data_IF_324282537615
#
_entry.id   IF_324282537615
#
_cell.length_a   1.000
_cell.length_b   1.000
_cell.length_c   1.000
_cell.angle_alpha   90.00
_cell.angle_beta   90.00
_cell.angle_gamma   90.00
#
_symmetry.space_group_name_H-M   'P 1'
#
loop_
_entity.id
_entity.type
_entity.pdbx_description
1 polymer ?
#
# COMPACT_ATOMS: atom_id res chain seq x y z
N UNK A 1 21.99 -17.00 4.03
CA UNK A 1 22.23 -15.84 4.37
C UNK A 1 23.22 -15.60 5.47
N UNK A 2 22.87 -16.00 6.51
CA UNK A 2 23.94 -15.87 8.13
C UNK A 2 25.65 -15.72 7.29
N UNK A 3 25.87 -16.96 7.05
CA UNK A 3 27.06 -16.92 6.64
C UNK A 3 27.61 -16.38 5.29
N UNK A 4 26.61 -15.72 4.74
CA UNK A 4 27.22 -14.37 3.85
C UNK A 4 27.33 -13.57 4.58
N UNK A 5 26.20 -12.79 5.06
CA UNK A 5 26.65 -11.87 6.67
C UNK A 5 27.82 -12.11 7.30
N UNK A 6 28.51 -12.84 7.94
CA UNK A 6 29.50 -12.88 8.07
C UNK A 6 30.89 -12.87 7.63
N UNK A 7 30.84 -13.30 6.44
CA UNK A 7 32.22 -13.04 5.61
C UNK A 7 32.07 -12.06 4.56
N UNK A 8 30.74 -10.96 4.75
CA UNK A 8 31.08 -10.15 4.04
C UNK A 8 31.34 -8.89 4.55
N UNK A 9 32.41 -7.89 3.94
CA UNK A 9 32.94 -6.82 5.00
C UNK A 9 32.19 -5.91 4.86
N UNK A 10 31.27 -5.77 4.23
CA UNK A 10 30.39 -4.53 4.23
C UNK A 10 28.91 -5.09 4.75
N UNK A 11 28.35 -4.73 5.85
CA UNK A 11 26.77 -4.25 5.85
C UNK A 11 26.04 -4.70 4.97
N UNK A 12 24.83 -5.30 5.08
CA UNK A 12 23.92 -5.25 3.84
C UNK A 12 22.33 -5.67 3.96
N UNK A 13 21.15 -4.81 3.68
CA UNK A 13 19.95 -5.24 3.52
C UNK A 13 19.74 -5.86 2.32
N UNK A 14 19.24 -7.09 1.87
CA UNK A 14 19.07 -7.64 1.24
C UNK A 14 17.27 -7.43 0.69
N UNK A 15 16.80 -7.07 -0.22
CA UNK A 15 15.68 -6.14 -0.68
C UNK A 15 14.64 -7.80 -1.43
N UNK A 16 13.62 -7.80 -1.44
CA UNK A 16 12.91 -9.21 -2.13
C UNK A 16 13.65 -9.82 -2.11
N UNK A 17 14.08 -10.96 -1.32
CA UNK A 17 14.54 -12.03 -1.28
C UNK A 17 13.58 -13.26 -1.30
N UNK A 18 13.82 -13.94 -2.11
CA UNK A 18 13.28 -15.09 -2.92
C UNK A 18 13.68 -16.28 -3.65
N UNK A 19 13.20 -17.23 -3.79
CA UNK A 19 13.80 -18.57 -3.88
C UNK A 19 13.64 -18.64 -5.71
N UNK A 20 14.03 -18.62 -6.50
CA UNK A 20 13.81 -19.18 -7.94
C UNK A 20 15.08 -20.51 -8.73
N UNK A 21 14.07 -21.35 -8.86
CA UNK A 21 14.56 -22.79 -9.26
C UNK A 21 15.09 -22.95 -8.11
N UNK A 22 16.88 -23.33 -8.27
CA UNK A 22 17.72 -23.58 -7.33
C UNK A 22 18.54 -22.16 -6.92
N UNK A 23 18.20 -21.11 -7.31
CA UNK A 23 19.23 -20.19 -6.72
C UNK A 23 18.57 -19.24 -5.87
N UNK A 24 18.58 -18.54 -5.02
CA UNK A 24 18.60 -17.80 -3.85
C UNK A 24 19.09 -16.32 -4.44
N UNK A 25 17.53 -15.16 -4.77
CA UNK A 25 17.92 -13.86 -5.73
C UNK A 25 17.26 -12.90 -4.63
N UNK A 26 18.07 -11.78 -4.33
CA UNK A 26 18.01 -10.63 -4.06
C UNK A 26 18.24 -9.62 -4.22
N UNK A 27 18.23 -8.18 -3.85
CA UNK A 27 19.06 -6.50 -4.83
C UNK A 27 19.30 -6.06 -3.26
N UNK A 28 20.26 -5.04 -3.61
CA UNK A 28 21.03 -4.08 -2.88
C UNK A 28 21.06 -3.62 -3.85
N UNK A 29 20.87 -1.92 -2.97
CA UNK A 29 21.04 -0.83 -3.68
C UNK A 29 22.03 0.05 -3.84
N UNK A 30 23.61 -0.01 -3.11
CA UNK A 30 24.43 0.22 -3.53
C UNK A 30 25.37 -0.95 -4.32
N UNK A 31 26.23 -0.22 -5.43
CA UNK A 31 27.24 -0.95 -6.01
C UNK A 31 28.54 -1.48 -5.48
N UNK A 32 28.92 -0.47 -4.39
CA UNK A 32 29.76 -1.01 -3.30
C UNK A 32 29.84 -2.16 -2.71
N UNK A 33 28.27 -2.35 -2.04
CA UNK A 33 27.56 -3.03 -1.46
C UNK A 33 28.01 -4.89 -2.34
N UNK A 34 27.44 -4.46 -3.37
CA UNK A 34 27.18 -5.47 -4.65
C UNK A 34 28.79 -6.00 -5.05
N UNK A 35 29.68 -5.22 -5.03
CA UNK A 35 31.30 -5.75 -4.91
C UNK A 35 32.03 -6.41 -3.89
N UNK A 36 31.83 -5.70 -2.36
CA UNK A 36 32.18 -6.70 -1.24
C UNK A 36 31.06 -8.02 -1.31
N UNK A 37 29.62 -8.26 -1.83
CA UNK A 37 29.26 -9.55 -1.98
C UNK A 37 29.90 -10.37 -2.49
N UNK A 38 30.41 -9.63 -3.82
CA UNK A 38 31.16 -10.77 -5.11
C UNK A 38 32.58 -11.06 -4.26
N UNK A 39 33.23 -9.98 -3.52
CA UNK A 39 34.16 -10.66 -3.27
C UNK A 39 34.29 -11.66 -2.26
N UNK A 40 32.96 -12.45 -1.46
CA UNK A 40 32.41 -13.49 -0.63
C UNK A 40 32.36 -14.68 -1.59
N UNK A 41 32.14 -14.24 -2.99
CA UNK A 41 31.99 -15.42 -3.85
C UNK A 41 33.04 -16.92 -3.86
N UNK A 42 32.68 -18.08 -3.32
CA UNK A 42 33.74 -18.97 -3.27
C UNK A 42 34.50 -19.31 -2.12
N UNK A 43 33.56 -18.53 -1.42
CA UNK A 43 34.54 -18.61 0.60
C UNK A 43 33.74 -19.28 1.32
N UNK A 44 32.54 -19.49 1.21
CA UNK A 44 31.15 -20.54 1.83
C UNK A 44 30.93 -21.68 0.74
N UNK A 45 31.45 -22.65 2.22
CA UNK A 45 31.35 -23.82 1.83
C UNK A 45 29.95 -24.17 2.00
N UNK A 46 29.57 -25.11 1.43
CA UNK A 46 27.62 -25.92 1.79
C UNK A 46 28.75 -27.08 2.48
N UNK A 47 27.28 -27.76 2.93
CA UNK A 47 27.59 -28.82 3.83
C UNK A 47 27.78 -30.18 2.88
N UNK A 48 27.88 -30.18 1.81
CA UNK A 48 27.57 -31.60 0.82
C UNK A 48 29.76 -31.25 0.27
N UNK A 49 30.40 -29.73 0.80
CA UNK A 49 31.85 -29.77 0.21
C UNK A 49 31.64 -28.63 -0.96
N UNK A 50 30.25 -28.34 -1.83
CA UNK A 50 30.58 -27.29 -2.83
C UNK A 50 30.60 -25.90 -2.05
N UNK A 51 31.27 -25.00 -3.29
CA UNK A 51 31.29 -23.75 -2.70
C UNK A 51 29.88 -22.55 -3.29
N UNK A 52 29.89 -22.36 -2.43
CA UNK A 52 28.62 -20.79 -2.76
C UNK A 52 29.04 -19.63 -3.42
N UNK A 53 28.57 -19.90 -5.02
CA UNK A 53 29.11 -18.92 -6.08
C UNK A 53 27.99 -17.69 -5.60
N UNK A 54 28.18 -16.16 -5.93
CA UNK A 54 27.61 -15.30 -5.50
C UNK A 54 28.30 -14.32 -7.15
N UNK A 55 26.74 -14.17 -7.96
CA UNK A 55 27.11 -13.53 -9.12
C UNK A 55 26.08 -12.04 -8.98
N UNK A 56 26.72 -11.69 -9.63
CA UNK A 56 26.03 -10.01 -9.64
C UNK A 56 26.16 -9.49 -11.00
N UNK A 57 24.69 -8.83 -11.47
CA UNK A 57 23.79 -8.22 -12.50
C UNK A 57 23.45 -6.98 -12.03
N UNK A 58 23.84 -5.90 -12.95
CA UNK A 58 23.08 -4.18 -12.69
C UNK A 58 21.71 -4.44 -13.40
N UNK A 59 20.32 -4.01 -12.19
CA UNK A 59 19.16 -4.26 -12.47
C UNK A 59 18.46 -2.88 -12.58
N UNK A 60 17.23 -2.40 -13.49
CA UNK A 60 17.07 -1.52 -12.32
C UNK A 60 16.22 -1.91 -11.00
N UNK A 61 15.95 -1.22 -9.98
CA UNK A 61 15.29 -1.23 -8.69
C UNK A 61 14.16 -2.04 -9.39
N UNK A 62 13.96 -2.97 -7.85
CA UNK A 62 12.56 -4.11 -7.71
C UNK A 62 11.47 -3.29 -7.87
N UNK A 63 10.38 -3.62 -8.36
CA UNK A 63 9.16 -3.00 -8.50
C UNK A 63 8.42 -2.49 -7.10
N UNK A 64 8.85 -3.33 -5.86
CA UNK A 64 8.67 -2.67 -4.58
C UNK A 64 9.27 -1.53 -4.29
N UNK A 65 10.68 -1.37 -4.25
CA UNK A 65 11.53 -0.03 -4.57
C UNK A 65 11.22 1.21 -5.21
N UNK A 66 10.33 0.90 -6.68
CA UNK A 66 10.28 1.72 -7.83
C UNK A 66 9.02 3.11 -6.98
N UNK A 67 8.20 1.80 -6.94
CA UNK A 67 6.64 2.43 -6.01
C UNK A 67 6.52 2.91 -4.63
N UNK A 68 8.16 3.05 -3.87
CA UNK A 68 8.29 3.64 -2.59
C UNK A 68 8.31 5.25 -2.55
N UNK A 69 7.20 5.71 -1.85
CA UNK A 69 7.05 7.25 -1.65
C UNK A 69 8.41 7.42 -1.03
N UNK A 70 8.74 8.90 -1.20
CA UNK A 70 10.26 9.37 -0.93
C UNK A 70 9.32 10.26 0.34
N UNK A 71 9.83 10.41 1.01
CA UNK A 71 9.50 12.04 2.33
C UNK A 71 9.22 13.46 1.80
N UNK A 72 9.36 13.54 0.16
CA UNK A 72 8.95 14.68 0.05
C UNK A 72 7.69 14.63 -0.99
N UNK A 73 7.34 13.51 -1.49
CA UNK A 73 6.18 13.18 -2.34
C UNK A 73 5.17 12.72 -1.08
N UNK A 74 5.66 12.00 0.27
CA UNK A 74 4.44 12.25 1.48
C UNK A 74 4.33 13.59 1.03
N UNK A 75 4.75 14.77 1.83
CA UNK A 75 4.46 16.04 2.10
C UNK A 75 3.86 16.60 1.23
N UNK A 76 4.05 16.67 -0.28
CA UNK A 76 3.35 16.92 -1.48
C UNK A 76 1.68 16.13 -1.38
N UNK A 77 1.99 14.80 -0.98
CA UNK A 77 0.65 14.44 -0.90
C UNK A 77 -0.01 14.95 0.16
N UNK A 78 0.57 15.54 1.43
CA UNK A 78 0.07 16.20 2.83
C UNK A 78 -0.47 17.40 2.07
N UNK A 79 0.07 18.21 1.61
CA UNK A 79 -0.64 19.53 1.20
C UNK A 79 -1.46 19.12 0.10
N UNK A 80 -1.99 18.13 -0.68
CA UNK A 80 -2.98 18.02 -1.72
C UNK A 80 -4.02 17.54 -0.82
N UNK A 81 -3.97 17.13 0.64
CA UNK A 81 -4.61 16.08 1.30
C UNK A 81 -5.34 17.63 1.97
N UNK A 82 -4.58 18.72 2.61
CA UNK A 82 -5.01 19.67 2.99
C UNK A 82 -6.17 20.36 2.09
N UNK A 83 -5.54 21.00 0.83
CA UNK A 83 -6.56 21.20 0.24
C UNK A 83 -7.61 20.65 -0.43
N UNK A 84 -7.88 19.68 -0.31
CA UNK A 84 -9.43 18.54 -0.43
C UNK A 84 -10.11 17.94 0.72
N UNK A 85 -9.43 18.66 1.59
CA UNK A 85 -10.22 18.87 3.46
C UNK A 85 -11.20 20.15 3.25
N UNK A 86 -12.37 19.65 3.95
CA UNK A 86 -13.61 20.87 4.23
C UNK A 86 -13.29 20.53 5.78
N UNK A 87 -12.89 21.69 6.43
CA UNK A 87 -13.00 21.91 7.95
C UNK A 87 -14.07 22.03 8.39
N UNK A 88 -15.34 22.43 7.48
CA UNK A 88 -16.72 22.35 8.00
C UNK A 88 -17.37 21.43 8.31
N UNK A 89 -17.08 20.24 7.55
CA UNK A 89 -17.90 19.14 7.72
C UNK A 89 -16.70 17.75 8.15
N UNK A 90 -15.59 18.18 8.60
CA UNK A 90 -14.47 17.31 9.07
C UNK A 90 -14.40 16.27 7.60
N UNK A 91 -14.33 16.43 6.41
CA UNK A 91 -14.78 15.78 5.11
C UNK A 91 -13.30 15.70 4.40
N UNK A 92 -12.52 14.54 4.17
CA UNK A 92 -11.38 14.55 3.05
C UNK A 92 -11.98 13.58 1.56
N UNK A 93 -11.70 14.93 0.76
CA UNK A 93 -12.05 14.35 -0.58
C UNK A 93 -10.59 13.91 -1.73
N UNK A 94 -10.53 12.18 -1.27
CA UNK A 94 -9.69 11.63 -2.09
C UNK A 94 -10.10 10.72 -3.34
N UNK A 95 -11.30 11.73 -3.57
CA UNK A 95 -11.47 11.05 -5.33
C UNK A 95 -10.61 11.05 -6.33
N UNK A 96 -10.53 9.86 -6.97
CA UNK A 96 -9.68 10.31 -7.95
C UNK A 96 -8.55 11.32 -8.16
N UNK A 97 -7.36 10.42 -6.48
CA UNK A 97 -6.29 11.08 -6.64
C UNK A 97 -5.32 11.04 -7.46
N UNK A 98 -5.10 10.29 -8.22
CA UNK A 98 -4.15 9.17 -9.18
C UNK A 98 -4.54 10.95 -10.23
N UNK A 99 -5.37 11.58 -10.63
CA UNK A 99 -5.31 12.73 -12.05
C UNK A 99 -5.56 13.67 -11.09
N UNK A 100 -4.80 14.56 -9.87
CA UNK A 100 -4.78 15.54 -9.35
C UNK A 100 -3.92 16.19 -9.79
N UNK A 101 -3.96 17.38 -10.57
CA UNK A 101 -2.97 18.70 -11.31
C UNK A 101 -1.88 18.75 -10.54
N UNK A 102 -2.00 18.92 -9.10
CA UNK A 102 -0.66 19.65 -8.46
C UNK A 102 0.32 18.15 -8.22
N UNK A 103 -0.19 17.18 -8.14
CA UNK A 103 0.53 15.67 -7.99
C UNK A 103 0.99 15.08 -9.14
N UNK A 104 0.07 15.31 -10.28
CA UNK A 104 0.68 15.40 -11.84
C UNK A 104 2.15 16.34 -12.22
N UNK A 105 1.72 17.61 -12.06
CA UNK A 105 2.60 18.68 -12.21
C UNK A 105 3.96 18.65 -11.85
N UNK A 106 3.85 18.01 -10.43
CA UNK A 106 4.86 17.48 -9.53
C UNK A 106 5.60 15.90 -10.34
N UNK A 107 4.96 15.37 -10.94
CA UNK A 107 5.37 14.01 -11.45
C UNK A 107 5.22 12.50 -10.11
N UNK A 108 4.58 13.39 -8.92
CA UNK A 108 4.22 12.42 -8.16
C UNK A 108 2.99 11.27 -8.79
N UNK A 109 2.98 9.94 -8.66
CA UNK A 109 2.18 9.50 -8.80
C UNK A 109 1.61 8.27 -7.78
N UNK A 110 0.60 9.37 -7.55
CA UNK A 110 -0.54 8.30 -5.83
C UNK A 110 -1.41 7.54 -6.42
N UNK A 111 -1.09 6.27 -6.43
CA UNK A 111 -2.13 5.21 -7.14
C UNK A 111 -2.58 4.64 -5.53
N UNK A 112 -3.73 5.23 -4.81
CA UNK A 112 -4.30 4.36 -3.87
C UNK A 112 -4.89 3.03 -3.69
N UNK A 113 -4.72 2.25 -4.95
CA UNK A 113 -4.59 0.74 -5.13
C UNK A 113 -3.07 0.09 -4.66
N UNK A 114 -2.22 0.89 -4.81
CA UNK A 114 -0.74 0.03 -4.32
C UNK A 114 -0.80 0.59 -2.42
N UNK A 115 -0.57 -0.58 -1.73
CA UNK A 115 -0.09 -0.94 -0.20
C UNK A 115 0.65 0.68 0.47
N UNK A 116 1.82 0.89 0.03
CA UNK A 116 2.70 1.92 0.24
C UNK A 116 2.14 3.69 0.46
N UNK A 117 1.06 3.67 -1.08
CA UNK A 117 0.03 4.89 -1.33
C UNK A 117 -0.96 4.86 -0.04
N UNK A 118 -1.57 3.58 -0.08
CA UNK A 118 -2.72 3.75 1.00
C UNK A 118 -2.03 3.77 2.37
N UNK A 119 -1.23 3.44 2.62
CA UNK A 119 -0.54 3.60 3.81
C UNK A 119 -0.08 4.90 4.64
N UNK A 120 0.38 5.57 3.13
CA UNK A 120 0.93 7.01 3.83
C UNK A 120 -0.06 7.80 3.75
N UNK A 121 -1.26 7.42 2.89
CA UNK A 121 -2.40 8.65 3.05
C UNK A 121 -2.67 8.27 4.34
N UNK A 122 -3.55 6.84 4.79
CA UNK A 122 -4.43 6.68 6.07
C UNK A 122 -2.66 7.01 7.45
N UNK A 123 -1.55 7.25 7.35
CA UNK A 123 -0.67 7.68 8.03
C UNK A 123 -0.87 8.86 8.52
N UNK A 124 -1.13 9.92 7.25
CA UNK A 124 -1.48 11.61 7.09
C UNK A 124 -3.18 11.43 7.78
N UNK A 125 -3.30 10.89 7.60
CA UNK A 125 -5.09 11.31 8.15
C UNK A 125 -4.79 10.86 9.65
N UNK A 126 -4.42 10.12 10.04
CA UNK A 126 -4.33 9.35 11.40
C UNK A 126 -3.52 10.59 12.29
N UNK A 127 -2.32 11.15 11.52
CA UNK A 127 -1.63 12.16 12.57
C UNK A 127 -2.14 13.58 12.66
N UNK A 128 -3.20 14.04 11.45
CA UNK A 128 -3.07 15.17 11.20
C UNK A 128 -4.56 15.31 12.00
N UNK A 129 -5.65 14.41 11.56
CA UNK A 129 -7.20 14.35 10.96
C UNK A 129 -8.19 13.55 12.00
N UNK A 130 -7.58 13.08 13.02
CA UNK A 130 -8.41 12.02 13.41
C UNK A 130 -9.97 12.01 13.90
N UNK A 131 -10.13 12.99 13.98
CA UNK A 131 -11.33 13.23 13.92
C UNK A 131 -12.44 13.60 12.62
N UNK A 132 -11.69 12.83 11.70
CA UNK A 132 -12.37 12.98 10.57
C UNK A 132 -13.61 12.19 10.45
N UNK A 133 -14.91 13.06 10.26
CA UNK A 133 -16.19 12.10 9.75
C UNK A 133 -16.98 11.62 8.59
N UNK A 134 -16.23 12.16 7.26
CA UNK A 134 -16.68 12.05 5.87
C UNK A 134 -15.33 11.63 5.08
N UNK A 135 -15.28 10.22 4.48
CA UNK A 135 -13.94 9.85 3.34
C UNK A 135 -15.04 9.51 2.29
N UNK A 136 -13.93 10.22 1.43
CA UNK A 136 -14.18 9.98 -0.19
C UNK A 136 -13.30 9.28 -0.32
N UNK A 137 -12.97 7.97 -1.20
CA UNK A 137 -12.15 7.14 -2.01
C UNK A 137 -12.82 6.59 -3.44
N UNK A 138 -13.63 7.42 -3.51
CA UNK A 138 -14.52 6.88 -5.02
C UNK A 138 -13.48 7.06 -6.04
N UNK A 139 -13.43 6.35 -7.25
CA UNK A 139 -12.86 6.69 -8.58
C UNK A 139 -11.20 6.19 -8.31
N UNK A 140 -10.83 5.28 -7.30
CA UNK A 140 -9.18 4.55 -7.13
C UNK A 140 -8.91 3.38 -7.73
N UNK A 141 -9.78 3.02 -7.74
CA UNK A 141 -10.07 1.60 -8.96
C UNK A 141 -9.13 0.99 -7.61
N UNK A 142 -9.49 1.21 -6.53
CA UNK A 142 -9.44 0.24 -5.42
C UNK A 142 -10.24 -1.48 -5.89
N UNK A 143 -9.37 -2.55 -5.56
CA UNK A 143 -9.98 -3.74 -5.88
C UNK A 143 -9.87 -4.96 -4.65
N UNK A 144 -9.49 -4.68 -3.81
CA UNK A 144 -8.94 -4.65 -2.33
C UNK A 144 -9.06 -3.80 -0.74
N UNK A 145 -9.84 -4.05 0.32
CA UNK A 145 -9.62 -3.31 1.60
C UNK A 145 -8.44 -3.49 2.20
N UNK A 146 -7.86 -4.44 2.37
CA UNK A 146 -7.06 -5.52 3.49
C UNK A 146 -5.82 -3.96 4.07
N UNK A 147 -5.53 -3.06 3.00
CA UNK A 147 -4.99 -2.20 3.68
C UNK A 147 -5.51 -0.72 4.60
N UNK A 148 -6.59 -1.00 4.27
CA UNK A 148 -7.87 -0.24 5.44
C UNK A 148 -8.04 -1.17 6.66
N UNK A 149 -7.71 -2.43 6.88
CA UNK A 149 -8.14 -3.34 7.89
C UNK A 149 -7.71 -1.85 9.19
N UNK A 150 -8.51 -2.03 9.94
CA UNK A 150 -8.24 -1.09 11.56
C UNK A 150 -8.00 0.04 11.50
N UNK A 151 -8.53 0.77 9.99
CA UNK A 151 -9.07 2.06 9.73
C UNK A 151 -10.06 2.66 11.21
N UNK A 152 -10.64 1.67 11.66
CA UNK A 152 -11.18 2.17 13.01
C UNK A 152 -10.58 2.51 13.89
N UNK A 153 -9.15 2.53 14.27
CA UNK A 153 -8.09 2.70 15.18
C UNK A 153 -8.09 4.54 15.14
N UNK A 154 -7.54 4.95 13.34
CA UNK A 154 -7.01 5.61 13.20
C UNK A 154 -8.08 6.72 12.79
N UNK A 155 -9.69 6.71 12.61
CA UNK A 155 -10.22 7.41 12.43
C UNK A 155 -11.95 7.25 13.05
N UNK A 156 -11.56 6.76 14.70
CA UNK A 156 -13.09 6.38 15.29
C UNK A 156 -13.98 6.88 15.10
N UNK A 157 -14.22 7.96 14.94
CA UNK A 157 -15.81 9.02 14.29
C UNK A 157 -16.06 9.29 12.97
N UNK A 158 -15.50 8.27 12.21
CA UNK A 158 -15.81 8.54 10.86
C UNK A 158 -17.45 7.63 10.76
N UNK A 159 -18.22 8.81 9.92
CA UNK A 159 -19.15 8.42 9.84
C UNK A 159 -19.87 7.82 7.94
N UNK A 160 -19.19 8.89 7.57
CA UNK A 160 -19.71 8.42 5.83
C UNK A 160 -18.53 8.29 5.26
N UNK A 161 -18.45 6.99 4.04
CA UNK A 161 -17.27 6.56 3.59
C UNK A 161 -18.01 6.34 2.08
N UNK A 162 -17.19 6.78 1.08
CA UNK A 162 -17.47 6.54 0.09
C UNK A 162 -16.20 5.88 -0.72
N UNK A 163 -17.17 4.73 -1.63
CA UNK A 163 -15.86 3.57 -2.10
C UNK A 163 -16.24 3.06 -3.40
N UNK A 164 -17.55 4.23 -3.90
CA UNK A 164 -18.34 3.94 -5.57
C UNK A 164 -17.39 3.94 -6.57
N UNK A 165 -17.86 3.62 -7.93
CA UNK A 165 -16.50 3.47 -8.68
C UNK A 165 -15.43 2.63 -8.49
N UNK A 166 -15.27 1.98 -7.58
CA UNK A 166 -13.84 1.15 -7.63
C UNK A 166 -14.52 -0.36 -7.99
N UNK A 167 -13.44 -1.25 -8.10
CA UNK A 167 -13.16 -2.39 -8.94
C UNK A 167 -13.14 -3.58 -7.54
N UNK A 168 -13.72 -3.28 -6.65
CA UNK A 168 -14.27 -4.12 -5.18
C UNK A 168 -15.27 -5.37 -6.15
N UNK A 169 -14.96 -6.77 -5.86
CA UNK A 169 -15.45 -7.88 -6.69
C UNK A 169 -16.47 -8.69 -5.81
N UNK A 170 -16.35 -8.80 -4.64
CA UNK A 170 -16.78 -9.17 -3.58
C UNK A 170 -17.32 -8.55 -2.24
N UNK A 171 -18.56 -9.44 -1.91
CA UNK A 171 -18.84 -8.46 -0.03
C UNK A 171 -17.72 -8.61 1.11
N UNK A 172 -17.17 -9.82 1.51
CA UNK A 172 -15.80 -9.89 1.84
C UNK A 172 -15.01 -8.97 2.00
N UNK A 173 -15.04 -8.10 0.86
CA UNK A 173 -13.79 -6.76 1.03
C UNK A 173 -14.14 -6.15 2.43
N UNK A 174 -15.70 -5.91 2.34
CA UNK A 174 -16.27 -4.64 3.48
C UNK A 174 -16.20 -5.90 4.99
N UNK A 175 -15.62 -7.14 5.11
CA UNK A 175 -15.51 -7.89 6.03
C UNK A 175 -14.21 -6.94 7.12
N UNK A 176 -13.36 -5.95 5.59
CA UNK A 176 -11.64 -4.98 6.21
C UNK A 176 -12.22 -3.65 6.86
N UNK A 177 -13.75 -3.78 6.84
CA UNK A 177 -14.47 -2.39 7.22
C UNK A 177 -14.89 -2.41 8.62
N UNK A 178 -15.11 -3.88 9.21
CA UNK A 178 -15.63 -4.30 10.28
C UNK A 178 -14.98 -3.04 11.30
N UNK A 179 -16.21 -2.48 12.57
CA UNK A 179 -15.28 -1.89 13.80
C UNK A 179 -15.76 -0.37 12.90
N UNK A 180 -15.74 0.23 12.17
CA UNK A 180 -16.48 1.21 11.41
C UNK A 180 -18.10 1.62 11.89
N UNK A 181 -18.12 2.59 12.57
CA UNK A 181 -19.35 2.69 13.01
C UNK A 181 -20.25 3.88 12.05
N UNK A 182 -20.33 3.81 10.24
CA UNK A 182 -20.84 4.40 9.41
C UNK A 182 -22.07 4.71 9.56
N UNK A 183 -22.76 5.62 9.23
CA UNK A 183 -24.03 6.43 8.77
C UNK A 183 -24.33 6.14 7.73
N UNK A 184 -23.65 6.16 6.63
CA UNK A 184 -23.47 6.23 5.06
C UNK A 184 -21.98 5.09 4.49
N UNK A 185 -22.53 4.51 4.06
CA UNK A 185 -21.72 4.06 2.67
C UNK A 185 -22.11 3.91 1.69
N UNK A 186 -21.32 4.05 0.82
CA UNK A 186 -21.28 4.34 -0.74
C UNK A 186 -20.66 3.13 -1.78
N UNK A 187 -21.27 2.46 -2.50
CA UNK A 187 -20.97 1.38 -3.51
C UNK A 187 -20.89 1.22 -4.81
N UNK A 188 -21.79 2.27 -5.24
CA UNK A 188 -22.63 2.44 -6.34
C UNK A 188 -21.12 1.84 -7.13
N UNK A 189 -21.26 1.24 -8.48
CA UNK A 189 -20.63 1.04 -9.88
C UNK A 189 -19.05 0.48 -9.34
N UNK A 190 -19.39 -0.57 -8.34
CA UNK A 190 -18.57 -1.52 -8.04
C UNK A 190 -19.15 -3.15 -8.52
N UNK A 191 -17.99 -3.61 -9.17
CA UNK A 191 -18.88 -5.21 -9.93
C UNK A 191 -19.55 -6.19 -8.54
N UNK A 192 -18.92 -6.01 -7.35
CA UNK A 192 -19.60 -6.82 -6.35
C UNK A 192 -21.53 -6.48 -6.23
N UNK A 193 -21.66 -5.11 -7.09
CA UNK A 193 -23.00 -4.55 -6.63
C UNK A 193 -23.49 -5.58 -8.01
N UNK A 194 -23.37 -6.07 -8.88
CA UNK A 194 -23.87 -6.94 -10.14
C UNK A 194 -24.59 -8.78 -9.01
N UNK A 195 -23.69 -8.64 -7.98
CA UNK A 195 -24.41 -10.07 -7.55
C UNK A 195 -25.32 -10.08 -6.66
N UNK A 196 -25.94 -8.35 -6.37
CA UNK A 196 -27.04 -8.07 -5.57
C UNK A 196 -28.65 -8.50 -6.16
N UNK A 197 -29.31 -8.99 -5.91
CA UNK A 197 -30.59 -9.90 -6.57
C UNK A 197 -32.01 -8.23 -6.01
N UNK A 198 -31.55 -7.76 -4.68
CA UNK A 198 -32.41 -6.58 -4.35
C UNK A 198 -31.73 -5.62 -4.20
N UNK A 199 -32.64 -4.19 -3.31
CA UNK A 199 -32.20 -3.26 -2.95
C UNK A 199 -31.84 -3.79 -1.58
N UNK A 200 -32.68 -4.23 -1.03
CA UNK A 200 -32.40 -5.00 0.51
C UNK A 200 -31.36 -6.19 0.85
N UNK A 201 -31.13 -6.94 -0.29
CA UNK A 201 -29.69 -7.65 0.09
C UNK A 201 -28.22 -6.72 -0.10
N UNK A 202 -28.52 -5.56 -0.68
CA UNK A 202 -27.17 -4.62 -0.87
C UNK A 202 -27.09 -4.23 0.64
N UNK A 203 -28.06 -3.25 0.93
CA UNK A 203 -28.62 -2.74 2.73
C UNK A 203 -27.89 -3.77 3.50
N UNK A 204 -28.38 -5.47 3.62
CA UNK A 204 -28.07 -6.05 4.89
C UNK A 204 -26.44 -6.40 4.24
N UNK A 205 -25.93 -6.56 3.38
CA UNK A 205 -24.67 -6.40 3.46
C UNK A 205 -23.71 -5.41 4.00
N UNK A 206 -23.95 -4.12 3.30
CA UNK A 206 -23.88 -3.10 3.96
C UNK A 206 -23.83 -3.38 5.12
N UNK A 207 -24.75 -3.41 6.14
CA UNK A 207 -25.39 -3.59 7.36
C UNK A 207 -24.68 -4.62 8.26
N UNK A 208 -23.81 -5.74 7.88
CA UNK A 208 -23.45 -6.72 8.26
C UNK A 208 -21.64 -6.33 8.38
N UNK A 209 -21.37 -6.06 7.13
CA UNK A 209 -19.99 -5.33 7.72
C UNK A 209 -19.47 -4.43 8.37
N UNK A 210 -20.57 -3.66 9.00
CA UNK A 210 -20.50 -2.47 9.51
C UNK A 210 -21.76 -2.76 11.02
N UNK A 211 -20.87 -3.06 12.38
CA UNK A 211 -21.82 -3.05 13.35
C UNK A 211 -23.21 -2.63 13.71
#
# INVERSE_FOLDING_TARGET
>A
MNAIRETCSVPFNPVEFHCVNNRVVFFVEDTSVANALKQTSRKISAPDGHKVAILINTCNPPTTVQHELKPEDIEQLKQCMSKRYDSSHQALDMKNIHADPDLIARNIDIVLNRRNCMAAMLQIVGDNIPELLSLNLSDNKLYRLDDMAGLHRKVPNLKILNLSCNQLKTEHELDKLKGLKLDELWLDNNPLCDGFRDRSAYIRAAALGLP
#
